data_IF_741742723167
#
_entry.id   IF_741742723167
#
_cell.length_a   1.000
_cell.length_b   1.000
_cell.length_c   1.000
_cell.angle_alpha   90.00
_cell.angle_beta   90.00
_cell.angle_gamma   90.00
#
_symmetry.space_group_name_H-M   'P 1'
#
loop_
_entity.id
_entity.type
_entity.pdbx_description
1 polymer ?
#
# COMPACT_ATOMS: atom_id res chain seq x y z
N UNK A 1 -1.16 5.55 16.10
CA UNK A 1 -2.35 4.72 15.06
C UNK A 1 -3.34 6.10 14.73
N UNK A 2 -3.33 6.19 13.56
CA UNK A 2 -3.61 6.86 12.83
C UNK A 2 -5.48 6.16 12.22
N UNK A 3 -6.38 6.84 12.39
CA UNK A 3 -7.69 6.31 11.50
C UNK A 3 -8.22 7.46 10.19
N UNK A 4 -8.35 6.32 9.31
CA UNK A 4 -8.75 6.75 8.05
C UNK A 4 -10.02 5.52 7.16
N UNK A 5 -10.11 6.22 6.63
CA UNK A 5 -11.05 5.46 5.48
C UNK A 5 -10.89 4.71 4.12
N UNK A 6 -9.92 5.95 3.98
CA UNK A 6 -8.67 5.86 2.32
C UNK A 6 -7.63 6.18 3.16
N UNK A 7 -6.40 5.19 2.35
CA UNK A 7 -5.07 5.59 2.74
C UNK A 7 -4.06 4.91 1.33
N UNK A 8 -3.47 5.75 1.27
CA UNK A 8 -1.95 5.20 -0.03
C UNK A 8 -0.83 4.71 0.56
N UNK A 9 -1.12 3.23 -0.07
CA UNK A 9 -0.12 2.61 0.49
C UNK A 9 1.54 3.14 -0.47
N UNK A 10 0.91 2.70 -1.31
CA UNK A 10 2.26 3.50 -2.87
C UNK A 10 1.96 4.19 -3.33
N UNK A 11 3.36 5.16 -3.83
CA UNK A 11 3.24 5.84 -5.14
C UNK A 11 4.44 6.28 -5.69
N UNK A 12 4.54 5.25 -7.07
CA UNK A 12 5.86 4.21 -6.97
C UNK A 12 6.33 4.31 -8.69
N UNK A 13 5.18 4.14 -9.59
CA UNK A 13 5.58 3.74 -11.09
C UNK A 13 5.69 5.43 -11.65
N UNK A 14 6.79 5.11 -12.61
CA UNK A 14 7.25 6.53 -13.67
C UNK A 14 5.99 7.12 -14.13
N UNK A 15 4.80 6.77 -13.98
CA UNK A 15 3.82 7.70 -14.27
C UNK A 15 2.78 8.01 -13.11
N UNK A 16 3.06 7.80 -12.07
CA UNK A 16 1.86 8.59 -10.85
C UNK A 16 1.19 7.57 -10.81
N UNK A 17 1.37 5.87 -11.00
CA UNK A 17 0.14 5.05 -10.13
C UNK A 17 0.09 4.65 -8.70
N UNK A 18 -1.30 5.07 -8.30
CA UNK A 18 -1.18 4.91 -6.69
C UNK A 18 -2.01 3.29 -6.14
N UNK A 19 -1.23 3.02 -5.15
CA UNK A 19 -2.20 1.98 -4.49
C UNK A 19 -2.86 2.30 -3.48
N UNK A 20 -4.58 2.79 -3.78
CA UNK A 20 -5.18 3.51 -2.64
C UNK A 20 -5.71 2.10 -2.25
N UNK A 21 -6.04 2.12 -1.15
CA UNK A 21 -7.07 1.17 0.04
C UNK A 21 -8.02 2.19 0.74
N UNK A 22 -9.10 1.62 0.40
CA UNK A 22 -10.58 2.38 0.93
C UNK A 22 -10.84 0.75 1.27
N UNK A 23 -11.82 1.36 2.61
CA UNK A 23 -12.62 0.47 3.55
C UNK A 23 -13.80 1.24 3.91
N UNK A 24 -15.40 0.78 3.77
CA UNK A 24 -15.90 1.44 4.25
C UNK A 24 -16.25 1.86 5.55
N UNK A 25 -15.51 0.68 6.93
CA UNK A 25 -15.23 1.33 7.65
C UNK A 25 -13.84 2.02 8.38
N UNK A 26 -14.15 2.82 9.41
CA UNK A 26 -12.53 3.26 9.83
C UNK A 26 -11.52 2.34 10.13
N UNK A 27 -10.50 2.40 9.07
CA UNK A 27 -9.25 1.25 9.13
C UNK A 27 -8.33 2.46 10.07
N UNK A 28 -7.29 1.36 10.81
CA UNK A 28 -6.27 2.10 11.60
C UNK A 28 -4.95 1.62 11.05
N UNK A 29 -4.07 2.74 10.89
CA UNK A 29 -2.39 2.35 9.89
C UNK A 29 -1.50 3.11 10.94
N UNK A 30 -0.78 2.72 10.40
CA UNK A 30 0.66 3.05 10.99
C UNK A 30 1.92 2.81 9.69
N UNK A 31 2.57 3.89 9.67
CA UNK A 31 3.33 4.40 9.00
C UNK A 31 4.64 4.55 9.08
N UNK A 32 5.68 3.28 8.76
CA UNK A 32 6.59 3.37 9.17
C UNK A 32 7.82 4.12 7.96
N UNK A 33 9.17 4.27 8.09
CA UNK A 33 9.73 4.84 6.68
C UNK A 33 10.10 3.64 5.82
N UNK A 34 9.61 2.41 6.11
CA UNK A 34 9.71 0.80 5.26
C UNK A 34 8.83 0.30 5.24
N UNK A 35 7.78 0.09 6.30
CA UNK A 35 6.38 -0.37 5.55
C UNK A 35 5.52 0.49 6.05
N UNK A 36 4.02 0.12 5.71
CA UNK A 36 2.71 0.52 6.23
C UNK A 36 1.85 -0.76 6.93
N UNK A 37 2.23 -0.80 7.95
CA UNK A 37 0.76 -1.21 9.08
C UNK A 37 -0.37 -1.01 9.05
N UNK A 38 -1.34 -1.51 8.55
CA UNK A 38 -2.83 -1.26 8.75
C UNK A 38 -3.77 -2.54 9.46
N UNK A 39 -4.63 -2.03 9.96
CA UNK A 39 -6.01 -2.87 10.65
C UNK A 39 -7.45 -2.77 9.50
N UNK A 40 -7.73 -3.31 9.69
CA UNK A 40 -9.18 -3.63 8.45
C UNK A 40 -10.28 -4.17 9.50
N UNK A 41 -10.94 -3.26 10.21
CA UNK A 41 -12.29 -3.45 10.88
C UNK A 41 -13.28 -3.69 10.19
N UNK A 42 -13.30 -3.83 8.54
CA UNK A 42 -14.22 -4.34 7.52
C UNK A 42 -13.51 -4.71 6.39
N UNK A 43 -14.38 -4.79 5.18
CA UNK A 43 -13.96 -5.36 3.93
C UNK A 43 -13.14 -4.03 3.21
N UNK A 44 -11.85 -4.65 3.07
CA UNK A 44 -10.81 -3.01 2.29
C UNK A 44 -11.05 -3.51 0.80
N UNK A 45 -10.58 -2.66 -0.03
CA UNK A 45 -10.97 -2.66 -1.18
C UNK A 45 -9.57 -2.14 -2.08
N UNK A 46 -8.22 -2.29 -2.43
CA UNK A 46 -7.31 -2.28 -3.07
C UNK A 46 -7.52 -1.90 -4.24
N UNK A 47 -7.46 -0.24 -5.06
CA UNK A 47 -7.23 -0.03 -6.08
C UNK A 47 -6.09 0.53 -6.38
N UNK A 48 -5.43 0.01 -7.81
CA UNK A 48 -4.29 -0.41 -8.24
C UNK A 48 -4.95 0.17 -9.85
N UNK A 49 -3.90 1.38 -9.99
CA UNK A 49 -4.52 2.63 -11.50
C UNK A 49 -4.18 0.97 -12.90
N UNK A 50 -2.99 0.43 -12.83
CA UNK A 50 -2.71 -0.72 -13.47
C UNK A 50 -3.33 -1.92 -13.40
N UNK A 51 -4.08 -2.44 -12.24
CA UNK A 51 -4.38 -3.75 -11.85
C UNK A 51 -5.81 -3.66 -10.89
N UNK A 52 -6.13 -4.85 -11.39
CA UNK A 52 -7.48 -5.39 -11.04
C UNK A 52 -8.12 -5.26 -9.54
N UNK A 53 -8.83 -4.89 -8.89
CA UNK A 53 -9.04 -4.28 -7.44
C UNK A 53 -9.10 -5.62 -6.72
N UNK A 54 -8.72 -5.37 -5.99
CA UNK A 54 -8.11 -6.34 -4.70
C UNK A 54 -8.98 -6.40 -3.57
N UNK A 55 -9.49 -7.11 -2.96
CA UNK A 55 -10.32 -7.24 -2.15
C UNK A 55 -9.89 -7.82 -0.63
N UNK A 56 -9.46 -7.33 0.18
CA UNK A 56 -9.01 -7.88 1.36
C UNK A 56 -10.22 -8.11 2.83
N UNK A 57 -10.48 -9.41 3.20
CA UNK A 57 -11.00 -9.17 4.30
C UNK A 57 -10.85 -8.57 5.50
N UNK A 58 -11.83 -8.08 6.73
CA UNK A 58 -11.10 -7.75 7.86
C UNK A 58 -10.12 -8.56 8.94
N UNK A 59 -9.01 -7.68 8.93
CA UNK A 59 -7.90 -8.25 9.64
C UNK A 59 -6.54 -7.06 9.55
N UNK A 60 -5.21 -7.81 10.24
CA UNK A 60 -4.19 -7.52 10.38
C UNK A 60 -3.35 -7.09 9.39
N UNK A 61 -2.73 -6.35 8.70
CA UNK A 61 -2.21 -6.65 7.24
C UNK A 61 -0.80 -5.34 7.15
N UNK A 62 -0.14 -6.00 6.56
CA UNK A 62 1.38 -4.98 6.70
C UNK A 62 1.87 -5.19 5.41
N UNK A 63 1.73 -3.91 4.64
CA UNK A 63 2.77 -3.85 3.47
C UNK A 63 4.20 -3.22 4.13
N UNK A 64 5.03 -4.13 2.73
CA UNK A 64 6.32 -3.54 3.24
C UNK A 64 6.52 -2.29 1.63
N UNK A 65 7.61 -1.77 1.33
CA UNK A 65 8.23 -1.19 0.45
C UNK A 65 8.84 -2.14 -0.68
N UNK A 66 8.50 -2.62 -1.57
CA UNK A 66 9.20 -3.05 -2.29
C UNK A 66 10.52 -2.80 -2.88
N UNK A 67 11.24 -3.64 -3.09
CA UNK A 67 12.66 -3.00 -3.72
C UNK A 67 12.67 -3.53 -5.18
N UNK A 68 13.47 -2.11 -5.63
CA UNK A 68 13.22 -2.29 -7.00
C UNK A 68 14.87 -2.61 -7.10
N UNK A 69 15.22 -3.54 -7.72
CA UNK A 69 16.58 -3.86 -8.25
C UNK A 69 16.73 -3.62 -9.65
N UNK A 70 18.27 -3.19 -10.03
CA UNK A 70 18.57 -2.45 -11.11
C UNK A 70 19.33 -2.67 -11.71
N UNK A 71 19.14 -4.03 -12.61
CA UNK A 71 20.39 -4.67 -13.40
C UNK A 71 21.45 -4.44 -14.10
N UNK A 72 20.88 -2.87 -14.56
CA UNK A 72 21.73 -2.03 -15.34
C UNK A 72 23.42 -1.19 -14.24
N UNK A 73 22.68 -0.80 -12.79
CA UNK A 73 24.01 -0.45 -12.55
C UNK A 73 24.51 -1.31 -11.04
N UNK A 74 23.42 -1.63 -10.65
CA UNK A 74 23.69 -2.94 -9.55
C UNK A 74 23.06 -2.46 -8.67
N UNK A 75 22.01 -1.03 -8.62
CA UNK A 75 21.70 -0.42 -7.73
C UNK A 75 20.25 -0.52 -7.23
N UNK A 76 19.76 -1.36 -6.07
CA UNK A 76 18.98 -1.49 -4.83
C UNK A 76 18.23 0.05 -5.19
N UNK A 77 16.86 0.11 -5.09
CA UNK A 77 16.41 1.61 -5.05
C UNK A 77 15.01 0.91 -4.18
N UNK A 78 14.66 1.70 -3.37
CA UNK A 78 13.43 1.54 -2.12
C UNK A 78 11.91 1.90 -3.33
N UNK A 79 11.39 1.47 -3.85
CA UNK A 79 9.98 2.03 -4.33
C UNK A 79 8.74 1.93 -3.88
N UNK A 80 8.24 2.75 -3.91
CA UNK A 80 6.58 2.21 -2.97
C UNK A 80 5.85 1.79 -3.88
N UNK A 81 5.86 0.77 -4.33
CA UNK A 81 4.85 -0.17 -4.50
C UNK A 81 3.72 -0.56 -3.89
#
# INVERSE_FOLDING_TARGET
MTKAKRIVLGEGEIIGHKHILESKKELEYEQTTDSITFMLNDMGILTHDEHDKMVFPKGKYRSYNQVEFNPFDNTIQRVFD
#
